data_IF_542656507431
#
_entry.id   IF_542656507431
#
_cell.length_a   1.000
_cell.length_b   1.000
_cell.length_c   1.000
_cell.angle_alpha   90.00
_cell.angle_beta   90.00
_cell.angle_gamma   90.00
#
_symmetry.space_group_name_H-M   'P 1'
#
loop_
_entity.id
_entity.type
_entity.pdbx_description
1 polymer ?
#
# COMPACT_ATOMS: atom_id res chain seq x y z
N UNK A 1 5.06 13.01 36.15
CA UNK A 1 4.94 12.21 34.47
C UNK A 1 3.83 12.16 33.83
N UNK A 2 3.70 13.12 33.21
CA UNK A 2 3.50 13.41 32.09
C UNK A 2 3.35 11.95 31.15
N UNK A 3 2.01 11.43 30.91
CA UNK A 3 1.65 10.07 30.35
C UNK A 3 1.92 10.74 28.96
N UNK A 4 2.68 9.90 28.10
CA UNK A 4 3.56 10.19 26.75
C UNK A 4 1.70 9.60 25.86
N UNK A 5 1.47 10.87 25.24
CA UNK A 5 0.52 10.67 24.14
C UNK A 5 1.26 9.62 22.88
N UNK A 6 0.72 8.25 22.68
CA UNK A 6 0.83 7.73 21.65
C UNK A 6 0.40 8.35 20.18
N UNK A 7 0.80 8.56 19.12
CA UNK A 7 0.24 9.32 18.14
C UNK A 7 0.97 7.91 17.00
N UNK A 8 -0.09 7.65 16.42
CA UNK A 8 -0.10 6.50 15.63
C UNK A 8 -0.59 6.93 13.81
N UNK A 9 0.71 7.30 12.84
CA UNK A 9 0.24 7.59 11.64
C UNK A 9 -0.64 6.36 10.54
N UNK A 10 -2.08 6.59 10.42
CA UNK A 10 -2.96 5.81 9.96
C UNK A 10 -2.61 5.68 8.03
N UNK A 11 -2.04 6.83 7.96
CA UNK A 11 -2.41 7.38 6.39
C UNK A 11 -1.84 8.47 6.02
N UNK A 12 -0.13 8.45 5.03
CA UNK A 12 0.18 9.77 5.00
C UNK A 12 -0.53 10.52 3.67
N UNK A 13 -1.38 10.06 3.13
CA UNK A 13 -2.27 11.04 2.52
C UNK A 13 -3.49 11.63 3.18
N UNK A 14 -3.64 12.94 2.79
CA UNK A 14 -4.64 14.22 3.70
C UNK A 14 -5.94 13.15 3.18
N UNK A 15 -6.90 13.61 4.48
CA UNK A 15 -8.17 12.64 4.73
C UNK A 15 -8.99 13.23 3.23
N UNK A 16 -9.19 14.09 2.59
CA UNK A 16 -9.78 14.64 1.23
C UNK A 16 -9.32 13.70 0.19
N UNK A 17 -8.13 13.43 0.07
CA UNK A 17 -7.55 12.91 -1.02
C UNK A 17 -7.64 11.47 -0.97
N UNK A 18 -8.10 10.89 0.36
CA UNK A 18 -8.15 9.43 0.70
C UNK A 18 -9.84 9.09 -0.14
N UNK A 19 -10.30 10.16 -0.01
CA UNK A 19 -11.78 10.03 -0.45
C UNK A 19 -12.04 9.28 -2.11
N UNK A 20 -11.38 10.04 -2.69
CA UNK A 20 -10.93 10.17 -4.51
C UNK A 20 -9.91 9.31 -5.27
N UNK A 21 -9.13 8.70 -4.12
CA UNK A 21 -7.80 8.37 -4.82
C UNK A 21 -7.95 6.61 -5.41
N UNK A 22 -7.10 6.02 -6.68
CA UNK A 22 -7.60 4.48 -6.80
C UNK A 22 -6.37 4.38 -5.69
N UNK A 23 -6.85 3.27 -4.86
CA UNK A 23 -5.95 2.49 -4.00
C UNK A 23 -6.56 2.61 -2.43
N UNK A 24 -6.44 1.41 -2.12
CA UNK A 24 -6.65 1.07 -0.62
C UNK A 24 -6.17 2.32 0.16
N UNK A 25 -7.20 3.10 1.10
CA UNK A 25 -6.86 3.80 1.99
C UNK A 25 -7.47 3.62 3.29
N UNK A 26 -6.69 4.32 4.44
CA UNK A 26 -7.59 3.97 5.56
C UNK A 26 -9.11 4.48 5.68
N UNK A 27 -9.86 5.04 4.77
CA UNK A 27 -11.31 5.02 4.65
C UNK A 27 -11.74 3.83 4.50
N UNK A 28 -11.28 3.14 3.75
CA UNK A 28 -12.08 1.18 3.25
C UNK A 28 -11.98 0.89 4.59
N UNK A 29 -10.94 0.95 5.21
CA UNK A 29 -11.01 0.19 6.53
C UNK A 29 -12.37 0.45 7.61
N UNK A 30 -12.51 2.09 7.12
CA UNK A 30 -13.70 2.39 8.43
C UNK A 30 -14.52 2.14 7.81
N UNK A 31 -14.93 2.03 6.19
CA UNK A 31 -16.05 1.61 5.54
C UNK A 31 -16.71 -0.46 6.10
N UNK A 32 -15.12 -0.92 6.38
CA UNK A 32 -15.19 -1.87 6.77
C UNK A 32 -15.81 -2.61 8.00
N UNK A 33 -15.12 -1.77 8.93
CA UNK A 33 -15.45 -1.63 10.36
C UNK A 33 -16.83 -1.08 11.00
N UNK A 34 -17.06 -0.22 10.10
CA UNK A 34 -18.38 0.53 9.98
C UNK A 34 -18.38 1.94 10.29
N UNK A 35 -17.18 2.36 10.42
CA UNK A 35 -17.23 4.10 10.87
C UNK A 35 -17.57 4.33 12.92
N UNK A 36 -17.06 3.46 13.26
CA UNK A 36 -17.11 2.95 14.46
C UNK A 36 -16.19 4.34 15.18
N UNK A 37 -16.02 4.63 15.96
CA UNK A 37 -14.93 5.91 16.87
C UNK A 37 -15.24 7.10 16.16
N UNK A 38 -15.52 7.63 15.22
CA UNK A 38 -15.59 8.74 14.81
C UNK A 38 -16.63 9.74 15.37
N UNK A 39 -15.71 11.17 15.77
CA UNK A 39 -16.53 11.81 16.58
C UNK A 39 -17.50 12.62 15.42
N UNK A 40 -17.97 13.59 15.48
CA UNK A 40 -19.26 14.32 14.90
C UNK A 40 -18.64 15.86 14.71
N UNK A 41 -17.46 16.46 15.23
CA UNK A 41 -17.42 17.51 14.91
C UNK A 41 -15.51 17.68 14.87
N UNK A 42 -15.13 19.14 14.27
CA UNK A 42 -14.13 19.00 13.80
C UNK A 42 -13.66 17.95 12.72
N UNK A 43 -12.29 17.65 12.86
CA UNK A 43 -11.31 16.43 12.42
C UNK A 43 -12.32 14.92 12.04
N UNK A 44 -13.41 14.42 12.66
CA UNK A 44 -14.28 13.39 12.94
C UNK A 44 -15.37 13.85 12.06
N UNK A 45 -15.70 15.26 12.08
CA UNK A 45 -16.92 15.29 11.29
C UNK A 45 -16.17 15.13 9.94
N UNK A 46 -15.19 15.78 9.30
CA UNK A 46 -14.64 15.80 8.16
C UNK A 46 -14.08 14.31 7.80
N UNK A 47 -13.65 13.81 8.85
CA UNK A 47 -13.22 12.01 8.69
C UNK A 47 -14.79 11.67 7.89
N UNK A 48 -16.08 11.64 8.40
CA UNK A 48 -17.19 11.41 8.15
C UNK A 48 -17.74 11.59 6.83
N UNK A 49 -17.76 12.93 6.43
CA UNK A 49 -18.17 13.93 4.93
C UNK A 49 -16.73 12.66 3.90
N UNK A 50 -16.00 12.33 4.29
CA UNK A 50 -14.62 11.90 3.63
C UNK A 50 -15.02 10.38 3.74
N UNK A 51 -15.83 9.85 4.11
CA UNK A 51 -15.91 8.63 4.63
C UNK A 51 -17.16 8.23 3.26
N UNK A 52 -17.93 9.42 3.47
CA UNK A 52 -19.68 9.42 2.75
C UNK A 52 -18.78 9.37 1.02
N UNK A 53 -18.01 10.16 0.72
CA UNK A 53 -17.70 10.58 -0.63
C UNK A 53 -16.70 9.37 -0.65
N UNK A 54 -15.88 8.88 -0.09
CA UNK A 54 -15.32 7.91 -0.56
C UNK A 54 -16.65 6.57 -0.86
N UNK A 55 -17.51 6.06 -0.56
CA UNK A 55 -18.32 5.23 -0.47
C UNK A 55 -19.09 5.37 -1.65
N UNK A 56 -19.45 6.55 -1.84
CA UNK A 56 -19.63 7.07 -3.65
C UNK A 56 -18.63 6.98 -4.85
N UNK A 57 -17.43 7.11 -4.33
CA UNK A 57 -16.24 6.42 -5.33
C UNK A 57 -16.45 5.44 -5.84
N UNK A 58 -16.29 4.48 -4.74
CA UNK A 58 -16.11 3.53 -5.14
C UNK A 58 -17.91 2.45 -5.38
N UNK A 59 -18.60 3.53 -5.08
CA UNK A 59 -19.83 2.74 -6.21
C UNK A 59 -19.81 3.05 -7.74
N UNK A 60 -19.35 4.48 -7.65
CA UNK A 60 -19.32 4.60 -9.11
C UNK A 60 -18.02 3.72 -9.91
N UNK A 61 -17.04 3.34 -8.99
CA UNK A 61 -16.03 2.49 -9.52
C UNK A 61 -16.14 0.77 -9.61
N UNK A 62 -18.27 0.64 -9.13
CA UNK A 62 -18.20 -0.72 -9.08
C UNK A 62 -18.59 -1.36 -8.20
N UNK A 63 -17.19 -1.12 -7.01
CA UNK A 63 -16.73 -1.73 -5.87
C UNK A 63 -17.56 -1.42 -4.99
N UNK A 64 -18.65 -0.76 -4.79
CA UNK A 64 -19.68 -0.53 -3.89
C UNK A 64 -21.27 -0.18 -4.40
N UNK A 65 -22.15 -0.65 -3.62
CA UNK A 65 -23.64 -0.46 -3.91
C UNK A 65 -24.06 0.11 -2.78
N UNK A 66 -24.79 1.58 -3.00
CA UNK A 66 -25.91 1.56 -1.70
C UNK A 66 -27.19 0.91 -1.95
N UNK A 67 -27.75 0.95 -0.68
CA UNK A 67 -29.13 -0.09 -0.69
C UNK A 67 -29.43 0.95 0.71
N UNK A 68 -30.47 1.74 0.31
CA UNK A 68 -30.79 2.87 1.31
C UNK A 68 -29.58 3.35 1.94
N UNK A 69 -29.63 3.86 3.27
CA UNK A 69 -28.42 3.98 4.18
C UNK A 69 -27.41 2.99 4.23
N UNK A 70 -27.55 1.97 3.90
CA UNK A 70 -26.02 1.21 4.16
C UNK A 70 -25.22 0.86 2.17
N UNK A 71 -24.06 0.97 3.18
CA UNK A 71 -23.03 0.60 1.80
C UNK A 71 -22.49 -1.24 1.85
N UNK A 72 -22.99 -1.89 0.96
CA UNK A 72 -22.53 -2.92 0.47
C UNK A 72 -20.91 -2.80 -0.19
N UNK A 73 -20.48 -3.79 0.59
CA UNK A 73 -18.51 -3.39 -0.42
C UNK A 73 -18.77 -4.52 -1.19
N UNK A 74 -17.62 -4.90 -2.20
CA UNK A 74 -17.08 -5.36 -3.18
C UNK A 74 -16.15 -6.49 -1.96
N UNK A 75 -16.60 -8.06 -2.66
CA UNK A 75 -15.97 -8.78 -2.20
C UNK A 75 -14.19 -8.58 -2.43
N UNK A 76 -13.59 -8.76 -1.55
CA UNK A 76 -12.00 -8.61 -2.05
C UNK A 76 -11.72 -7.23 -2.66
N UNK A 77 -12.38 -6.28 -1.97
CA UNK A 77 -12.38 -5.04 -2.15
C UNK A 77 -10.97 -4.10 -2.30
N UNK A 78 -10.30 -4.91 -0.65
CA UNK A 78 -8.74 -3.84 -0.73
C UNK A 78 -7.87 -4.41 -1.58
N UNK A 79 -8.08 -5.77 -1.83
CA UNK A 79 -6.95 -6.32 -2.61
C UNK A 79 -7.68 -5.90 -4.25
N UNK A 80 -8.04 -5.33 -4.57
CA UNK A 80 -8.81 -5.17 -6.12
C UNK A 80 -8.11 -3.38 -5.78
N UNK A 81 -8.56 -2.54 -4.87
CA UNK A 81 -8.16 -1.52 -4.62
C UNK A 81 -6.39 -1.15 -5.20
N UNK A 82 -5.61 -2.09 -4.43
CA UNK A 82 -4.67 -2.68 -4.35
C UNK A 82 -3.56 -2.43 -5.31
N UNK A 83 -4.62 -3.93 -6.04
CA UNK A 83 -3.70 -3.99 -7.68
C UNK A 83 -3.90 -3.24 -8.81
N UNK A 84 -4.91 -2.12 -8.31
CA UNK A 84 -5.61 -0.57 -9.51
C UNK A 84 -3.83 0.34 -8.90
N UNK A 85 -3.82 0.31 -7.78
CA UNK A 85 -2.83 1.19 -7.41
C UNK A 85 -1.63 0.71 -7.98
N UNK A 86 -0.93 -0.37 -7.37
CA UNK A 86 -0.32 -0.77 -8.44
C UNK A 86 0.00 -0.71 -9.66
N UNK A 87 -0.70 -1.13 -10.28
CA UNK A 87 -0.72 -1.03 -11.57
C UNK A 87 -0.92 0.15 -12.36
N UNK A 88 -1.48 1.37 -11.91
CA UNK A 88 -0.62 2.89 -11.91
C UNK A 88 0.26 2.95 -11.60
N UNK A 89 0.59 3.14 -10.33
CA UNK A 89 2.29 2.63 -10.35
C UNK A 89 3.27 2.33 -11.00
N UNK A 90 3.01 1.39 -11.42
CA UNK A 90 4.05 0.84 -12.38
C UNK A 90 4.04 0.98 -13.69
N UNK A 91 2.96 1.68 -14.39
CA UNK A 91 3.00 2.39 -15.61
C UNK A 91 3.55 3.51 -15.89
N UNK A 92 3.45 4.14 -14.67
CA UNK A 92 3.86 5.62 -14.54
C UNK A 92 5.88 5.44 -14.05
N UNK A 93 5.75 4.28 -13.66
CA UNK A 93 7.41 4.03 -13.53
C UNK A 93 8.20 3.48 -14.58
N UNK A 94 7.22 2.53 -15.13
CA UNK A 94 7.78 1.90 -16.46
C UNK A 94 8.06 3.26 -17.70
N UNK A 95 6.83 4.15 -17.88
CA UNK A 95 6.84 5.43 -18.36
C UNK A 95 8.66 6.12 -18.22
N UNK A 96 8.26 6.57 -17.02
CA UNK A 96 10.03 7.29 -16.57
C UNK A 96 11.07 6.54 -16.78
N UNK A 97 11.21 5.28 -16.61
CA UNK A 97 12.88 4.76 -15.92
C UNK A 97 12.84 3.76 -17.72
N UNK A 98 11.64 3.59 -18.19
CA UNK A 98 12.24 2.39 -19.48
C UNK A 98 12.20 1.03 -18.93
N UNK A 99 12.17 0.86 -17.63
CA UNK A 99 11.89 -0.68 -17.17
C UNK A 99 11.03 -1.26 -17.39
N UNK A 100 10.80 -2.41 -17.57
CA UNK A 100 10.13 -3.64 -17.64
C UNK A 100 9.16 -3.82 -15.95
N UNK A 101 7.97 -3.28 -15.77
CA UNK A 101 7.38 -4.21 -14.69
C UNK A 101 7.22 -5.09 -14.57
N UNK A 102 7.34 -6.11 -13.74
CA UNK A 102 7.44 -7.52 -13.66
C UNK A 102 6.59 -7.61 -12.16
N UNK A 103 5.55 -8.14 -12.75
CA UNK A 103 4.22 -8.66 -11.36
C UNK A 103 4.57 -9.35 -10.26
N UNK A 104 4.54 -9.23 -9.38
CA UNK A 104 4.73 -10.17 -7.79
C UNK A 104 3.52 -11.06 -7.42
N UNK A 105 3.18 -12.67 -7.81
CA UNK A 105 2.44 -13.00 -7.51
C UNK A 105 2.44 -13.95 -5.75
N UNK A 106 1.67 -13.99 -5.01
CA UNK A 106 2.18 -14.46 -3.92
C UNK A 106 2.68 -16.15 -4.01
N UNK A 107 3.57 -15.80 -2.88
CA UNK A 107 4.27 -16.80 -2.25
C UNK A 107 5.80 -16.66 -3.42
N UNK A 108 5.96 -15.68 -4.23
CA UNK A 108 6.87 -15.32 -5.08
C UNK A 108 7.89 -14.63 -4.35
N UNK A 109 9.16 -15.37 -4.50
CA UNK A 109 10.23 -14.97 -4.12
C UNK A 109 11.21 -13.85 -5.50
N UNK A 110 11.38 -12.63 -4.89
CA UNK A 110 11.69 -11.97 -5.96
C UNK A 110 12.99 -11.01 -5.23
N UNK A 111 14.31 -10.99 -5.96
CA UNK A 111 15.51 -10.38 -6.01
C UNK A 111 15.95 -9.39 -6.92
N UNK A 112 16.41 -8.08 -6.00
CA UNK A 112 16.93 -7.04 -7.22
C UNK A 112 17.43 -6.20 -6.12
N UNK A 113 18.41 -5.30 -6.57
CA UNK A 113 18.50 -3.84 -6.19
C UNK A 113 17.65 -2.52 -5.28
N UNK A 114 17.56 -2.67 -4.18
CA UNK A 114 16.72 -1.37 -3.76
C UNK A 114 16.91 -0.21 -4.32
N UNK A 115 16.40 0.05 -5.29
CA UNK A 115 16.15 1.39 -6.22
C UNK A 115 15.48 2.30 -5.16
N UNK A 116 14.19 2.71 -4.68
CA UNK A 116 13.81 3.64 -4.32
C UNK A 116 12.58 3.14 -3.40
N UNK A 117 12.10 3.80 -2.15
CA UNK A 117 10.83 3.43 -1.87
C UNK A 117 9.19 4.19 -2.56
N UNK A 118 8.55 3.89 -3.28
CA UNK A 118 7.50 4.62 -3.79
C UNK A 118 5.99 4.52 -2.91
N UNK A 119 5.48 5.83 -2.23
CA UNK A 119 4.76 5.77 -1.15
C UNK A 119 3.05 5.74 -2.29
N UNK A 120 2.29 4.83 -1.91
CA UNK A 120 1.56 4.72 -2.92
C UNK A 120 0.05 4.80 -1.96
N UNK A 121 -1.09 5.27 -2.32
CA UNK A 121 -2.49 5.01 -1.31
C UNK A 121 -2.91 4.02 -1.01
N UNK A 122 -2.34 2.55 -1.35
CA UNK A 122 -2.03 1.10 -0.61
C UNK A 122 -0.86 1.12 0.14
N UNK A 123 -0.15 2.21 0.85
CA UNK A 123 0.91 1.85 1.29
C UNK A 123 2.47 2.39 0.83
N UNK A 124 3.32 1.86 1.16
CA UNK A 124 4.62 2.62 1.42
C UNK A 124 4.61 0.82 0.32
N UNK A 125 5.86 1.11 -1.50
CA UNK A 125 6.38 -0.22 -1.84
C UNK A 125 8.47 -0.18 -1.74
N UNK A 126 9.05 -0.96 -1.87
CA UNK A 126 10.21 -0.62 -2.55
C UNK A 126 10.20 -1.49 -4.34
N UNK A 127 10.80 -0.72 -4.92
CA UNK A 127 11.57 -1.05 -6.19
C UNK A 127 12.51 -2.02 -6.06
N UNK A 128 12.43 -3.24 -6.31
CA UNK A 128 13.40 -4.02 -6.42
C UNK A 128 13.80 -3.98 -8.29
N UNK A 129 14.86 -3.55 -8.66
CA UNK A 129 15.75 -3.75 -10.10
C UNK A 129 16.25 -4.87 -10.15
N UNK A 130 16.02 -5.90 -10.84
CA UNK A 130 16.66 -7.37 -10.72
C UNK A 130 17.42 -7.42 -12.57
N UNK A 131 17.98 -5.80 -12.89
CA UNK A 131 18.61 -5.74 -13.97
C UNK A 131 18.20 -5.70 -15.40
N UNK A 132 16.59 -6.45 -15.74
CA UNK A 132 15.74 -6.62 -16.62
C UNK A 132 14.20 -5.94 -16.61
N UNK A 133 14.42 -5.87 -15.62
CA UNK A 133 12.77 -5.26 -14.90
C UNK A 133 12.74 -4.65 -13.40
N UNK A 134 11.65 -4.40 -13.02
CA UNK A 134 11.33 -3.88 -12.03
C UNK A 134 10.52 -4.88 -10.98
N UNK A 135 10.27 -4.68 -9.76
CA UNK A 135 9.06 -5.15 -9.16
C UNK A 135 8.80 -4.29 -7.82
N UNK A 136 7.77 -3.78 -7.35
CA UNK A 136 7.17 -3.47 -6.34
C UNK A 136 6.28 -4.40 -5.36
N UNK A 137 7.70 -4.41 -3.88
CA UNK A 137 7.30 -5.13 -2.87
C UNK A 137 6.55 -4.37 -2.15
N UNK A 138 5.83 -4.60 -1.14
CA UNK A 138 5.45 -3.98 0.08
C UNK A 138 6.76 -3.64 1.41
N UNK A 139 6.99 -2.56 1.48
CA UNK A 139 8.18 -1.61 2.36
C UNK A 139 8.17 -2.21 3.65
N UNK A 140 8.77 -2.39 4.03
CA UNK A 140 9.43 -3.00 6.15
C UNK A 140 10.48 -2.27 6.20
N UNK A 141 10.71 -1.83 7.23
CA UNK A 141 11.55 -0.58 8.14
C UNK A 141 12.92 -1.21 7.88
N UNK A 142 12.77 -2.72 8.10
CA UNK A 142 14.39 -3.89 8.11
C UNK A 142 15.06 -3.13 6.75
N UNK A 143 14.63 -2.69 5.55
CA UNK A 143 15.00 -2.44 4.39
C UNK A 143 15.24 -0.60 4.25
N UNK A 144 15.27 -0.08 5.19
CA UNK A 144 15.05 1.65 5.27
C UNK A 144 16.65 1.69 4.92
N UNK A 145 17.59 1.12 5.87
CA UNK A 145 19.31 1.42 4.65
C UNK A 145 19.62 0.80 4.16
N UNK A 146 19.00 0.08 3.57
CA UNK A 146 19.31 -1.35 2.43
C UNK A 146 19.32 -0.78 1.01
N UNK A 147 19.36 0.63 0.61
CA UNK A 147 19.11 1.22 -0.50
C UNK A 147 20.47 0.85 -1.24
N UNK A 148 20.51 0.49 -2.74
CA UNK A 148 21.62 0.23 -3.59
C UNK A 148 22.06 -1.04 -3.34
N UNK A 149 21.35 -1.98 -2.44
CA UNK A 149 22.01 -3.05 -1.66
C UNK A 149 21.05 -4.23 -2.35
N UNK A 150 21.83 -5.34 -2.95
CA UNK A 150 20.72 -6.47 -2.94
C UNK A 150 20.09 -7.21 -2.24
N UNK A 151 18.98 -7.39 -2.45
CA UNK A 151 17.94 -7.57 -1.32
C UNK A 151 17.28 -8.94 -1.77
N UNK A 152 16.16 -9.42 -1.30
CA UNK A 152 15.11 -10.45 -1.95
C UNK A 152 14.27 -10.63 -1.14
N UNK A 153 12.97 -10.66 -1.60
CA UNK A 153 11.92 -10.31 -0.35
C UNK A 153 10.64 -11.58 -1.41
N UNK A 154 9.87 -12.59 0.05
CA UNK A 154 9.02 -13.07 -0.30
C UNK A 154 7.56 -12.85 0.31
N UNK A 155 6.72 -12.31 -0.75
CA UNK A 155 5.08 -11.96 -0.67
C UNK A 155 4.70 -13.50 0.08
N UNK A 156 3.91 -13.33 1.46
CA UNK A 156 3.01 -14.52 1.99
C UNK A 156 1.76 -13.80 2.22
N UNK A 157 1.11 -14.40 2.42
CA UNK A 157 -0.63 -14.58 2.98
C UNK A 157 -0.34 -13.37 3.86
N UNK A 158 -0.56 -11.95 4.24
CA UNK A 158 -0.78 -10.98 5.17
C UNK A 158 0.36 -10.36 5.46
N UNK A 159 1.51 -10.49 5.01
CA UNK A 159 3.40 -9.48 4.94
C UNK A 159 3.81 -10.16 3.74
N UNK A 160 5.18 -9.25 4.27
CA UNK A 160 6.73 -9.78 3.08
C UNK A 160 7.70 -10.08 4.09
N UNK A 161 8.42 -11.31 4.20
CA UNK A 161 9.51 -11.57 4.22
C UNK A 161 10.71 -11.35 3.67
N UNK A 162 11.67 -10.42 4.38
CA UNK A 162 12.86 -9.72 3.74
C UNK A 162 14.16 -10.75 4.32
N UNK A 163 15.19 -11.41 2.96
CA UNK A 163 16.21 -11.84 2.74
C UNK A 163 17.54 -10.61 2.70
N UNK A 164 17.94 -10.42 4.02
CA UNK A 164 18.69 -9.44 3.70
C UNK A 164 20.40 -9.95 4.26
N UNK A 165 20.93 -10.05 3.00
CA UNK A 165 22.52 -11.17 2.80
C UNK A 165 23.58 -10.60 2.96
N UNK A 166 25.09 -9.90 3.76
CA UNK A 166 25.97 -10.47 3.02
C UNK A 166 26.34 -11.42 2.15
N UNK A 167 27.08 -11.36 1.46
CA UNK A 167 27.04 -12.48 0.45
C UNK A 167 28.54 -12.73 1.51
N UNK A 168 28.22 -14.40 1.77
CA UNK A 168 29.74 -14.77 2.53
C UNK A 168 30.41 -14.95 1.08
N UNK A 169 31.19 -14.23 1.19
CA UNK A 169 32.52 -14.82 -0.17
C UNK A 169 33.12 -16.70 0.41
N UNK A 170 33.50 -17.13 -0.53
CA UNK A 170 33.73 -18.70 -0.73
C UNK A 170 34.66 -18.54 0.95
N UNK A 171 34.40 -19.12 1.84
CA UNK A 171 35.23 -19.95 2.41
C UNK A 171 36.23 -20.86 2.32
N UNK A 172 37.23 -20.58 1.60
CA UNK A 172 38.50 -21.43 1.19
C UNK A 172 38.74 -22.14 2.29
N UNK A 173 38.48 -23.33 2.31
CA UNK A 173 39.18 -24.57 3.36
C UNK A 173 40.31 -24.76 3.28
#
# INVERSE_FOLDING_TARGET
RLGGVAVELKSPLPIERQARVIGATWLDQQLISGGKGLGDLGFGGEAKDALLQRANFLAEQGLAERRGQRVILARNLLATLRGRDLAKAAQDIAAETGLEHRPVADGQRVAGIYRRSVMLASGRYAMLDDGMGFSLVPWRPVIEQRLGQQIAATIRSGGVSWEIGRQRGPTVG
#
